data_IF_767509349111
#
_entry.id   IF_767509349111
#
_cell.length_a   1.000
_cell.length_b   1.000
_cell.length_c   1.000
_cell.angle_alpha   90.00
_cell.angle_beta   90.00
_cell.angle_gamma   90.00
#
_symmetry.space_group_name_H-M   'P 1'
#
loop_
_entity.id
_entity.type
_entity.pdbx_description
1 polymer ?
#
# COMPACT_ATOMS: atom_id res chain seq x y z
N UNK A 1 -64.40 -51.08 35.01
CA UNK A 1 -63.26 -51.66 35.78
C UNK A 1 -62.43 -52.52 34.51
N UNK A 2 -61.11 -51.17 34.47
CA UNK A 2 -60.77 -51.31 33.14
C UNK A 2 -59.28 -51.65 33.77
N UNK A 3 -58.68 -52.95 33.12
CA UNK A 3 -57.46 -53.68 33.62
C UNK A 3 -56.71 -52.44 32.74
N UNK A 4 -55.52 -51.48 33.75
CA UNK A 4 -54.12 -50.95 33.27
C UNK A 4 -53.01 -52.29 33.16
N UNK A 5 -52.70 -52.34 31.88
CA UNK A 5 -51.53 -52.86 31.62
C UNK A 5 -50.43 -52.34 31.44
N UNK A 6 -49.41 -52.32 32.31
CA UNK A 6 -48.29 -51.55 32.49
C UNK A 6 -47.41 -52.71 31.77
N UNK A 7 -47.12 -51.90 30.59
CA UNK A 7 -46.09 -51.55 29.51
C UNK A 7 -44.92 -51.56 29.65
N UNK A 8 -43.74 -52.68 30.57
CA UNK A 8 -42.79 -53.10 31.00
C UNK A 8 -41.86 -52.52 29.53
N UNK A 9 -41.26 -51.82 29.42
CA UNK A 9 -40.16 -51.37 28.17
C UNK A 9 -38.97 -52.53 28.34
N UNK A 10 -38.47 -53.38 27.81
CA UNK A 10 -37.33 -54.41 27.81
C UNK A 10 -36.36 -53.10 27.97
N UNK A 11 -35.23 -53.36 28.56
CA UNK A 11 -33.99 -52.85 28.52
C UNK A 11 -33.69 -53.16 27.78
N UNK A 12 -33.16 -52.59 26.23
CA UNK A 12 -31.91 -53.50 24.87
C UNK A 12 -31.16 -54.07 25.48
N UNK A 13 -30.82 -54.96 25.06
CA UNK A 13 -29.64 -56.35 25.22
C UNK A 13 -28.08 -55.44 25.16
N UNK A 14 -27.54 -55.30 26.35
CA UNK A 14 -25.87 -54.02 26.12
C UNK A 14 -24.98 -55.18 25.11
N UNK A 15 -25.09 -56.48 25.38
CA UNK A 15 -24.36 -57.16 24.79
C UNK A 15 -24.11 -56.62 23.12
N UNK A 16 -24.82 -56.10 22.37
CA UNK A 16 -24.63 -56.18 21.15
C UNK A 16 -24.31 -54.32 20.66
N UNK A 17 -24.00 -53.89 21.72
CA UNK A 17 -23.57 -52.42 21.28
C UNK A 17 -22.33 -52.52 21.05
N UNK A 18 -21.88 -51.56 20.16
CA UNK A 18 -20.47 -51.33 19.86
C UNK A 18 -19.46 -50.19 20.76
N UNK A 19 -18.13 -51.04 20.64
CA UNK A 19 -17.21 -49.75 22.11
C UNK A 19 -16.89 -49.25 21.46
N UNK A 20 -16.57 -48.21 21.63
CA UNK A 20 -15.96 -46.57 21.28
C UNK A 20 -15.39 -46.32 21.92
N UNK A 21 -14.96 -46.64 23.06
CA UNK A 21 -13.76 -46.30 24.22
C UNK A 21 -12.20 -46.86 23.70
N UNK A 22 -11.93 -46.17 22.99
CA UNK A 22 -10.38 -46.16 21.83
C UNK A 22 -9.30 -46.12 22.93
N UNK A 23 -9.27 -45.72 24.36
CA UNK A 23 -8.40 -45.39 25.22
C UNK A 23 -8.39 -46.49 26.15
N UNK A 24 -9.52 -46.89 26.35
CA UNK A 24 -9.31 -48.92 27.33
C UNK A 24 -9.12 -49.59 26.85
N UNK A 25 -9.81 -49.18 25.08
CA UNK A 25 -10.07 -50.80 24.75
C UNK A 25 -9.43 -50.51 23.03
N UNK A 26 -8.48 -49.94 22.76
CA UNK A 26 -8.25 -49.73 21.57
C UNK A 26 -8.33 -50.68 20.04
N UNK A 27 -9.49 -50.37 19.35
CA UNK A 27 -9.54 -51.01 17.95
C UNK A 27 -8.49 -50.56 16.90
N UNK A 28 -7.25 -50.85 16.51
CA UNK A 28 -6.44 -50.18 15.87
C UNK A 28 -6.59 -50.05 14.74
N UNK A 29 -7.74 -50.59 14.20
CA UNK A 29 -8.35 -50.81 12.53
C UNK A 29 -9.29 -49.68 12.75
N UNK A 30 -9.86 -49.28 13.56
CA UNK A 30 -10.94 -48.00 13.51
C UNK A 30 -11.00 -46.69 13.88
N UNK A 31 -9.79 -46.58 14.57
CA UNK A 31 -9.89 -45.08 15.02
C UNK A 31 -9.35 -44.67 14.35
N UNK A 32 -9.16 -42.83 14.18
CA UNK A 32 -8.48 -41.92 13.21
C UNK A 32 -7.21 -42.05 13.71
N UNK A 33 -6.22 -41.35 12.88
CA UNK A 33 -5.17 -41.11 12.99
C UNK A 33 -4.78 -40.13 14.42
N UNK A 34 -5.66 -39.25 14.54
CA UNK A 34 -5.42 -38.22 15.58
C UNK A 34 -5.39 -38.61 17.05
N UNK A 35 -6.67 -39.74 16.61
CA UNK A 35 -6.63 -40.72 18.13
C UNK A 35 -5.33 -41.81 18.03
N UNK A 36 -5.17 -42.54 17.62
CA UNK A 36 -3.95 -43.02 17.38
C UNK A 36 -2.57 -41.87 17.57
N UNK A 37 -1.70 -40.58 17.37
CA UNK A 37 -1.28 -39.91 17.87
C UNK A 37 -1.46 -40.03 19.49
N UNK A 38 -2.91 -39.89 19.90
CA UNK A 38 -2.70 -39.40 21.48
C UNK A 38 -2.25 -40.44 22.00
N UNK A 39 -2.94 -42.00 21.12
CA UNK A 39 -2.30 -43.19 21.79
C UNK A 39 -0.67 -43.66 21.63
N UNK A 40 0.10 -42.84 20.82
CA UNK A 40 1.42 -42.98 20.87
C UNK A 40 1.84 -41.95 21.66
N UNK A 41 1.70 -40.58 22.23
CA UNK A 41 2.31 -40.19 22.94
C UNK A 41 3.03 -40.52 24.63
N UNK A 42 3.92 -40.78 25.07
CA UNK A 42 4.13 -40.84 26.01
C UNK A 42 3.93 -40.75 27.42
N UNK A 43 2.99 -41.46 27.56
CA UNK A 43 1.88 -40.66 28.81
C UNK A 43 2.65 -40.98 30.33
N UNK A 44 3.71 -42.01 30.38
CA UNK A 44 4.32 -42.75 31.43
C UNK A 44 4.82 -41.44 31.80
N UNK A 45 5.52 -40.66 30.98
CA UNK A 45 6.32 -39.21 31.25
C UNK A 45 5.74 -38.21 31.35
N UNK A 46 4.42 -38.11 31.13
CA UNK A 46 3.35 -36.74 31.48
C UNK A 46 2.95 -36.76 32.75
N UNK A 47 2.53 -35.61 33.16
CA UNK A 47 2.17 -35.70 34.53
C UNK A 47 0.86 -35.89 34.64
N UNK A 48 0.03 -36.65 33.88
CA UNK A 48 -1.30 -37.33 33.95
C UNK A 48 -1.06 -38.77 34.14
N UNK A 49 0.21 -39.38 33.66
CA UNK A 49 0.87 -40.94 34.10
C UNK A 49 0.08 -41.60 32.97
N UNK A 50 0.27 -42.72 32.76
CA UNK A 50 -0.40 -43.72 31.99
C UNK A 50 -1.58 -43.81 31.86
N UNK A 51 -2.30 -43.99 30.81
CA UNK A 51 -3.95 -43.87 30.55
C UNK A 51 -4.80 -44.71 31.51
N UNK A 52 -3.86 -46.02 31.41
CA UNK A 52 -4.69 -47.09 32.41
C UNK A 52 -5.06 -46.56 33.60
N UNK A 53 -4.05 -45.65 33.78
CA UNK A 53 -4.62 -45.31 35.13
C UNK A 53 -5.45 -43.83 35.48
N UNK A 54 -5.95 -43.37 34.39
CA UNK A 54 -6.88 -42.21 34.51
C UNK A 54 -7.60 -42.28 35.15
N UNK A 55 -8.10 -41.59 36.07
CA UNK A 55 -10.08 -41.50 36.38
C UNK A 55 -11.06 -41.40 35.36
N UNK A 56 -11.96 -42.01 35.33
CA UNK A 56 -13.04 -42.54 34.78
C UNK A 56 -13.58 -40.98 34.44
N UNK A 57 -13.80 -39.93 35.16
CA UNK A 57 -13.91 -38.65 34.37
C UNK A 57 -13.21 -38.20 32.99
N UNK A 58 -11.50 -38.18 34.07
CA UNK A 58 -10.84 -37.89 32.48
C UNK A 58 -10.95 -38.37 31.45
N UNK A 59 -10.76 -39.78 31.06
CA UNK A 59 -11.16 -40.67 30.11
C UNK A 59 -12.27 -40.16 29.36
N UNK A 60 -13.89 -39.88 30.31
CA UNK A 60 -14.49 -39.40 29.27
C UNK A 60 -14.84 -38.09 28.74
N UNK A 61 -14.16 -37.13 29.35
CA UNK A 61 -13.74 -35.95 28.84
C UNK A 61 -13.29 -35.30 27.67
N UNK A 62 -11.52 -36.66 28.16
CA UNK A 62 -11.16 -36.76 26.69
C UNK A 62 -11.73 -37.78 25.48
N UNK A 63 -12.27 -38.53 25.47
CA UNK A 63 -13.01 -39.09 24.26
C UNK A 63 -14.42 -38.07 24.35
N UNK A 64 -15.05 -36.88 25.00
CA UNK A 64 -16.07 -36.02 24.60
C UNK A 64 -15.02 -34.95 23.98
N UNK A 65 -14.08 -34.46 24.33
CA UNK A 65 -13.43 -33.38 23.76
C UNK A 65 -13.00 -33.92 21.88
N UNK A 66 -12.36 -35.27 21.56
CA UNK A 66 -11.64 -35.90 20.68
C UNK A 66 -12.54 -35.79 19.75
N UNK A 67 -14.38 -35.98 20.20
CA UNK A 67 -15.33 -36.14 19.20
C UNK A 67 -15.62 -34.70 18.71
N UNK A 68 -16.16 -33.58 19.67
CA UNK A 68 -15.67 -32.25 18.75
C UNK A 68 -15.00 -32.34 18.12
N UNK A 69 -15.72 -31.90 16.78
CA UNK A 69 -15.44 -31.35 15.68
C UNK A 69 -14.67 -29.29 15.63
N UNK A 70 -14.93 -28.99 16.83
CA UNK A 70 -15.01 -27.87 17.25
C UNK A 70 -13.34 -27.97 17.99
N UNK A 71 -12.44 -26.52 17.68
CA UNK A 71 -11.48 -26.65 18.46
C UNK A 71 -11.39 -26.88 19.68
N UNK A 72 -11.08 -27.64 20.98
CA UNK A 72 -11.20 -28.30 22.37
C UNK A 72 -10.40 -28.96 23.21
N UNK A 73 -10.27 -28.16 24.66
CA UNK A 73 -9.44 -28.72 24.77
C UNK A 73 -9.76 -29.11 26.81
N UNK A 74 -8.98 -29.78 27.10
CA UNK A 74 -8.95 -30.41 28.64
C UNK A 74 -7.55 -30.18 29.43
N UNK A 75 -7.97 -28.91 30.35
CA UNK A 75 -6.35 -28.88 31.45
C UNK A 75 -7.17 -29.57 32.36
N UNK A 76 -6.17 -30.60 33.10
CA UNK A 76 -6.27 -31.50 34.06
C UNK A 76 -5.62 -31.31 35.08
N UNK A 77 -5.90 -31.65 36.65
CA UNK A 77 -5.12 -31.67 37.54
C UNK A 77 -4.52 -30.28 37.97
N UNK A 78 -3.27 -30.35 39.28
CA UNK A 78 -3.45 -28.76 39.43
C UNK A 78 -2.01 -28.54 38.64
N UNK A 79 -1.21 -29.27 37.54
CA UNK A 79 -0.55 -28.90 36.71
C UNK A 79 -1.04 -28.45 35.43
N UNK A 80 -2.21 -28.67 35.66
CA UNK A 80 -3.26 -27.84 34.38
C UNK A 80 -2.70 -29.02 32.96
N UNK A 81 -2.40 -30.31 33.11
CA UNK A 81 -1.83 -30.85 32.30
C UNK A 81 -2.73 -31.44 30.70
N UNK A 82 -2.64 -30.33 29.49
CA UNK A 82 -3.21 -30.42 28.56
C UNK A 82 -3.40 -31.35 27.59
N UNK A 83 -4.90 -31.85 27.34
CA UNK A 83 -5.36 -32.85 25.91
C UNK A 83 -6.44 -32.16 25.14
N UNK A 84 -6.14 -32.05 23.95
CA UNK A 84 -6.38 -31.22 23.09
C UNK A 84 -7.07 -32.01 21.48
N UNK A 85 -7.92 -31.84 21.09
CA UNK A 85 -8.50 -32.71 19.52
C UNK A 85 -7.93 -31.99 18.31
N UNK A 86 -8.07 -32.40 17.50
CA UNK A 86 -7.43 -32.42 16.22
C UNK A 86 -7.34 -30.75 15.37
N UNK A 87 -8.88 -30.45 15.51
CA UNK A 87 -9.15 -29.72 14.91
C UNK A 87 -8.51 -28.19 16.16
N UNK A 88 -7.97 -28.26 17.09
CA UNK A 88 -7.20 -27.68 18.20
C UNK A 88 -5.50 -27.26 17.85
N UNK A 89 -5.02 -28.14 16.94
CA UNK A 89 -4.31 -28.29 16.32
C UNK A 89 -3.91 -27.06 15.21
N UNK A 90 -5.00 -26.93 14.72
CA UNK A 90 -4.73 -25.37 13.72
C UNK A 90 -4.30 -23.97 14.42
N UNK A 91 -4.96 -23.96 16.04
CA UNK A 91 -4.81 -22.61 16.40
C UNK A 91 -3.29 -22.57 17.23
N UNK A 92 -2.79 -23.40 17.22
CA UNK A 92 -1.27 -23.61 17.87
C UNK A 92 -0.33 -23.99 17.39
N UNK A 93 -0.42 -24.49 16.30
CA UNK A 93 0.34 -24.43 15.35
C UNK A 93 1.65 -25.14 15.14
N UNK A 94 2.71 -24.90 15.53
CA UNK A 94 3.65 -25.50 15.30
C UNK A 94 3.84 -25.65 17.09
N UNK A 95 2.95 -25.59 17.84
CA UNK A 95 3.26 -26.27 19.37
C UNK A 95 2.65 -27.83 19.42
N UNK A 96 2.05 -28.06 18.22
CA UNK A 96 1.78 -28.99 17.88
C UNK A 96 2.93 -30.23 17.31
N UNK A 97 3.65 -31.04 17.40
CA UNK A 97 2.57 -32.38 18.43
C UNK A 97 3.33 -32.21 19.67
N UNK A 98 4.48 -31.30 19.83
CA UNK A 98 5.07 -31.32 21.67
C UNK A 98 4.03 -31.31 22.74
N UNK A 99 2.88 -30.42 22.04
CA UNK A 99 2.20 -29.62 23.50
C UNK A 99 1.13 -30.96 24.02
N UNK A 100 0.78 -32.00 23.24
CA UNK A 100 -0.17 -32.80 24.10
C UNK A 100 0.47 -33.52 25.14
N UNK A 101 -0.29 -33.26 26.49
CA UNK A 101 0.03 -34.10 27.63
C UNK A 101 0.90 -33.27 28.63
N UNK A 102 1.59 -32.36 27.82
CA UNK A 102 2.55 -31.61 28.83
C UNK A 102 1.99 -30.45 29.67
N UNK A 103 2.97 -29.55 30.52
CA UNK A 103 2.74 -28.66 30.99
C UNK A 103 2.28 -27.63 30.43
N UNK A 104 1.21 -27.29 29.82
CA UNK A 104 0.96 -25.96 28.82
C UNK A 104 2.19 -24.48 29.11
N UNK A 105 2.24 -23.97 30.74
CA UNK A 105 3.34 -23.01 30.73
C UNK A 105 4.54 -23.26 30.37
N UNK A 106 4.84 -24.01 30.08
CA UNK A 106 6.29 -24.25 28.71
C UNK A 106 6.05 -23.74 27.42
N UNK A 107 5.06 -24.40 26.66
CA UNK A 107 4.73 -24.05 25.13
C UNK A 107 4.10 -23.17 24.94
N UNK A 108 3.21 -22.43 26.43
CA UNK A 108 2.35 -21.12 25.98
C UNK A 108 2.79 -20.24 27.18
N UNK A 109 4.59 -20.11 27.46
CA UNK A 109 4.78 -19.25 28.23
C UNK A 109 4.40 -17.39 28.02
N UNK A 110 4.42 -17.33 26.74
CA UNK A 110 3.74 -15.97 26.36
C UNK A 110 2.54 -15.69 26.94
N UNK A 111 1.68 -16.41 27.14
CA UNK A 111 0.27 -15.97 27.25
C UNK A 111 -0.05 -16.92 28.78
N UNK A 112 0.51 -17.48 29.33
CA UNK A 112 0.35 -18.61 30.40
C UNK A 112 -0.33 -18.35 31.83
N UNK A 113 0.68 -16.97 31.82
CA UNK A 113 -0.12 -15.96 33.43
C UNK A 113 -1.24 -15.73 32.89
N UNK A 114 -2.16 -15.24 32.17
CA UNK A 114 -3.50 -15.00 31.74
C UNK A 114 -4.10 -16.60 32.36
N UNK A 115 -4.06 -17.68 31.51
CA UNK A 115 -4.69 -18.48 31.82
C UNK A 115 -4.71 -19.18 33.04
N UNK A 116 -3.46 -19.18 33.51
CA UNK A 116 -2.80 -19.55 35.10
C UNK A 116 -3.79 -18.81 36.36
N UNK A 117 -4.08 -17.18 35.96
CA UNK A 117 -5.08 -17.47 36.95
C UNK A 117 -6.50 -17.20 36.75
N UNK A 118 -6.82 -17.47 35.54
CA UNK A 118 -8.42 -17.66 34.95
C UNK A 118 -8.57 -19.30 35.80
N UNK A 119 -7.70 -20.38 35.44
CA UNK A 119 -7.85 -21.68 35.78
C UNK A 119 -7.41 -21.85 37.34
N UNK A 120 -6.62 -20.97 37.82
CA UNK A 120 -6.65 -21.22 39.78
C UNK A 120 -8.35 -20.03 40.04
N UNK A 121 -8.41 -19.55 39.51
CA UNK A 121 -9.90 -18.72 39.83
C UNK A 121 -10.99 -19.57 39.86
N UNK A 122 -11.37 -20.12 38.93
CA UNK A 122 -12.17 -21.43 38.16
C UNK A 122 -11.79 -22.33 39.42
N UNK A 123 -11.10 -23.06 39.89
CA UNK A 123 -10.75 -24.00 41.04
C UNK A 123 -11.18 -23.22 42.26
N UNK A 124 -11.21 -21.97 42.53
CA UNK A 124 -11.66 -21.70 43.56
C UNK A 124 -13.43 -21.43 43.91
N UNK A 125 -13.91 -20.99 42.58
CA UNK A 125 -15.14 -20.62 42.16
C UNK A 125 -15.90 -21.51 41.49
N UNK A 126 -15.83 -22.50 40.92
CA UNK A 126 -16.28 -23.22 40.22
C UNK A 126 -17.50 -22.66 39.33
N UNK A 127 -16.85 -21.35 38.72
CA UNK A 127 -17.37 -20.65 38.25
C UNK A 127 -16.87 -20.67 36.40
N UNK A 128 -18.00 -20.80 35.58
CA UNK A 128 -17.85 -20.90 33.89
C UNK A 128 -16.92 -19.40 33.47
N UNK A 129 -16.01 -19.43 32.62
CA UNK A 129 -15.62 -17.97 32.33
C UNK A 129 -15.63 -18.04 30.68
N UNK A 130 -16.10 -16.57 30.24
CA UNK A 130 -16.19 -16.37 28.85
C UNK A 130 -15.58 -15.57 28.49
N UNK A 131 -14.37 -15.18 27.34
CA UNK A 131 -14.15 -14.17 27.10
C UNK A 131 -14.66 -14.40 25.76
N UNK A 132 -14.78 -12.72 24.61
CA UNK A 132 -15.07 -12.59 23.43
C UNK A 132 -14.01 -12.02 22.67
N UNK A 133 -13.64 -12.18 21.66
CA UNK A 133 -12.57 -11.40 20.76
C UNK A 133 -11.36 -10.79 21.74
N UNK A 134 -10.81 -11.86 22.79
CA UNK A 134 -9.62 -11.85 23.45
C UNK A 134 -8.66 -11.59 22.48
N UNK A 135 -7.44 -10.38 23.25
CA UNK A 135 -6.03 -10.11 22.13
C UNK A 135 -5.56 -11.21 22.61
N UNK A 136 -4.23 -12.15 21.84
CA UNK A 136 -3.41 -12.66 22.41
C UNK A 136 -2.27 -12.23 21.30
N UNK A 137 -0.71 -12.77 21.82
CA UNK A 137 0.06 -11.77 20.72
C UNK A 137 0.85 -14.07 21.15
N UNK A 138 0.59 -14.45 20.36
CA UNK A 138 0.73 -16.21 20.02
C UNK A 138 1.73 -16.32 18.98
N UNK A 139 3.07 -17.11 19.56
CA UNK A 139 4.16 -17.60 19.07
C UNK A 139 4.10 -19.02 17.98
N UNK A 140 3.38 -18.90 17.12
CA UNK A 140 3.01 -19.68 15.99
C UNK A 140 3.89 -19.68 14.66
N UNK A 141 4.12 -20.48 13.79
CA UNK A 141 4.40 -20.23 12.47
C UNK A 141 5.62 -19.60 12.09
N UNK A 142 6.79 -19.95 13.47
CA UNK A 142 8.15 -19.02 13.34
C UNK A 142 8.08 -17.59 13.54
N UNK A 143 6.96 -16.87 14.12
CA UNK A 143 7.08 -15.64 14.46
C UNK A 143 6.22 -15.29 15.65
N UNK A 144 6.29 -14.23 16.49
CA UNK A 144 4.68 -13.51 17.42
C UNK A 144 3.58 -13.01 16.43
N UNK A 145 2.33 -13.35 16.50
CA UNK A 145 1.39 -13.27 15.54
C UNK A 145 0.65 -12.38 16.31
N UNK A 146 -0.60 -11.10 15.83
CA UNK A 146 -1.26 -10.96 16.67
C UNK A 146 -2.52 -11.96 16.07
N UNK A 147 -3.38 -12.08 17.40
CA UNK A 147 -4.33 -13.17 17.45
C UNK A 147 -5.39 -12.57 17.89
N UNK A 148 -6.63 -13.42 17.75
CA UNK A 148 -8.08 -12.87 18.77
C UNK A 148 -8.84 -14.39 18.76
N UNK A 149 -8.92 -14.77 19.81
CA UNK A 149 -9.92 -15.93 19.55
C UNK A 149 -11.17 -15.65 21.16
N UNK A 150 -12.25 -16.04 20.44
CA UNK A 150 -13.18 -16.28 22.15
C UNK A 150 -13.37 -17.53 22.17
N UNK A 151 -13.60 -17.48 23.46
CA UNK A 151 -13.25 -19.20 24.52
C UNK A 151 -14.61 -18.94 25.08
N UNK A 152 -13.85 -20.20 25.85
CA UNK A 152 -15.68 -20.78 27.11
C UNK A 152 -15.01 -21.73 27.84
N UNK A 153 -14.24 -21.49 29.22
CA UNK A 153 -13.81 -22.60 30.05
C UNK A 153 -15.10 -23.05 31.29
N UNK A 154 -15.13 -24.32 31.01
CA UNK A 154 -16.42 -24.87 31.93
C UNK A 154 -15.58 -25.51 33.19
N UNK A 155 -15.55 -25.79 34.38
CA UNK A 155 -14.69 -26.32 35.12
C UNK A 155 -15.63 -27.73 35.38
N UNK A 156 -14.55 -28.59 35.52
CA UNK A 156 -15.29 -29.89 35.55
C UNK A 156 -15.07 -30.29 37.09
N UNK A 157 -16.00 -30.68 37.72
CA UNK A 157 -16.13 -31.25 39.12
C UNK A 157 -15.59 -32.76 39.20
N UNK A 158 -15.16 -33.05 40.25
CA UNK A 158 -14.68 -34.34 40.43
C UNK A 158 -15.71 -34.97 41.71
N UNK A 159 -15.72 -36.10 41.83
CA UNK A 159 -16.21 -37.12 42.49
C UNK A 159 -16.44 -36.44 44.24
N UNK A 160 -15.09 -35.61 44.35
CA UNK A 160 -14.84 -35.12 45.85
C UNK A 160 -16.15 -34.14 45.93
N UNK A 161 -16.60 -33.42 44.64
CA UNK A 161 -17.21 -32.00 44.58
C UNK A 161 -16.31 -30.71 44.26
N UNK A 162 -14.55 -30.72 44.47
CA UNK A 162 -13.86 -30.14 44.32
C UNK A 162 -13.82 -30.43 42.22
N UNK A 163 -13.73 -28.83 41.75
CA UNK A 163 -12.93 -28.73 41.05
C UNK A 163 -11.40 -29.52 40.48
N UNK A 164 -11.55 -30.31 39.21
CA UNK A 164 -10.40 -31.46 39.06
C UNK A 164 -9.71 -30.88 37.51
N UNK A 165 -10.61 -30.26 37.10
CA UNK A 165 -9.92 -29.62 35.85
C UNK A 165 -10.92 -28.43 35.11
N UNK A 166 -10.65 -28.27 33.86
CA UNK A 166 -11.24 -27.36 33.24
C UNK A 166 -11.03 -27.88 31.16
N UNK A 167 -12.63 -27.81 31.10
CA UNK A 167 -12.61 -27.88 29.33
C UNK A 167 -13.04 -27.04 29.17
N UNK A 168 -12.29 -25.99 27.89
CA UNK A 168 -12.14 -25.29 27.25
C UNK A 168 -12.76 -25.53 25.62
N UNK A 169 -13.36 -24.35 24.78
CA UNK A 169 -13.85 -24.78 23.87
C UNK A 169 -13.09 -23.30 23.15
N UNK A 170 -12.34 -22.95 22.24
CA UNK A 170 -11.94 -22.09 21.55
C UNK A 170 -12.05 -22.12 20.17
N UNK A 171 -12.70 -20.51 19.41
CA UNK A 171 -12.57 -19.95 17.84
C UNK A 171 -11.71 -18.98 18.05
N UNK A 172 -10.93 -19.18 16.99
CA UNK A 172 -10.25 -17.76 16.75
C UNK A 172 -11.21 -17.03 15.84
N UNK A 173 -11.02 -16.02 15.97
CA UNK A 173 -11.72 -14.49 15.19
C UNK A 173 -11.21 -13.40 15.01
N UNK A 174 -9.86 -13.93 14.71
CA UNK A 174 -8.87 -13.06 14.00
C UNK A 174 -9.18 -12.84 12.86
N UNK A 175 -9.49 -13.61 11.72
CA UNK A 175 -9.97 -13.17 10.59
C UNK A 175 -11.01 -11.53 10.67
N UNK A 176 -11.92 -11.99 11.67
CA UNK A 176 -13.03 -11.10 11.52
C UNK A 176 -13.03 -9.68 12.42
N UNK A 177 -11.87 -10.05 13.10
CA UNK A 177 -11.53 -9.01 14.03
C UNK A 177 -10.65 -7.60 13.14
N UNK A 178 -9.72 -8.31 12.70
CA UNK A 178 -9.16 -7.65 11.55
C UNK A 178 -9.49 -6.68 10.68
N UNK A 179 -10.33 -7.66 10.14
CA UNK A 179 -11.37 -7.58 8.73
C UNK A 179 -11.99 -6.05 9.39
N UNK A 180 -12.92 -6.13 10.47
CA UNK A 180 -13.45 -4.90 11.09
C UNK A 180 -12.97 -3.57 11.21
N UNK A 181 -11.69 -3.94 11.56
CA UNK A 181 -10.57 -3.07 12.35
C UNK A 181 -9.93 -2.17 10.85
N UNK A 182 -10.27 -3.21 9.70
CA UNK A 182 -9.20 -2.69 8.49
C UNK A 182 -10.25 -1.61 7.41
N UNK A 183 -11.59 -2.44 7.38
CA UNK A 183 -12.60 -1.84 7.25
C UNK A 183 -13.12 -0.14 7.86
N UNK A 184 -13.45 -0.29 8.85
CA UNK A 184 -12.99 0.59 9.99
C UNK A 184 -12.09 2.29 9.50
N UNK A 185 -10.72 1.77 9.28
CA UNK A 185 -9.97 2.77 8.56
C UNK A 185 -10.18 2.93 7.52
N UNK A 186 -10.51 2.04 6.43
CA UNK A 186 -11.04 2.47 4.93
C UNK A 186 -12.03 3.08 4.63
N UNK A 187 -13.19 3.17 5.74
CA UNK A 187 -14.43 4.07 5.69
C UNK A 187 -13.67 5.55 6.85
N UNK A 188 -12.48 5.67 7.80
CA UNK A 188 -12.48 6.94 8.31
C UNK A 188 -11.44 7.47 7.07
N UNK A 189 -10.96 6.89 6.50
CA UNK A 189 -9.88 7.50 5.43
C UNK A 189 -10.99 7.68 4.25
N UNK A 190 -12.29 7.65 3.55
CA UNK A 190 -13.05 7.92 2.49
C UNK A 190 -13.60 9.22 3.01
N UNK A 191 -14.06 8.92 4.48
CA UNK A 191 -14.41 9.91 4.51
C UNK A 191 -13.59 11.35 5.18
N UNK A 192 -12.73 11.22 5.04
CA UNK A 192 -11.06 12.45 5.31
C UNK A 192 -10.86 12.71 4.40
N UNK A 193 -10.58 11.89 2.97
CA UNK A 193 -10.45 12.62 1.70
C UNK A 193 -11.65 12.82 0.90
N UNK A 194 -12.71 13.10 1.14
CA UNK A 194 -13.99 13.61 0.24
C UNK A 194 -14.25 15.06 0.67
N UNK A 195 -13.49 15.22 1.78
CA UNK A 195 -13.50 16.86 1.92
C UNK A 195 -11.91 17.68 1.33
N UNK A 196 -10.93 16.88 0.53
CA UNK A 196 -9.80 17.38 0.24
C UNK A 196 -10.11 18.33 -0.77
N UNK A 197 -9.95 19.43 -0.97
CA UNK A 197 -9.88 20.48 -2.33
C UNK A 197 -8.27 20.71 -3.07
N UNK A 198 -7.31 20.48 -2.16
CA UNK A 198 -5.81 20.09 -3.70
C UNK A 198 -5.04 18.60 -3.21
N UNK A 199 -4.20 18.41 -4.23
CA UNK A 199 -3.26 17.33 -4.05
C UNK A 199 -2.90 17.89 -2.92
N UNK A 200 -2.71 18.46 -2.74
CA UNK A 200 -1.73 19.05 -1.19
C UNK A 200 -2.43 18.41 0.08
N UNK A 201 -3.51 18.78 -0.17
CA UNK A 201 -4.34 18.75 1.36
C UNK A 201 -5.07 16.86 1.04
N UNK A 202 -5.17 16.34 0.11
CA UNK A 202 -5.30 14.96 0.07
C UNK A 202 -4.31 14.07 0.59
N UNK A 203 -2.94 14.66 0.49
CA UNK A 203 -1.80 13.47 0.65
C UNK A 203 -1.76 14.17 2.57
N UNK A 204 -2.03 14.95 2.53
CA UNK A 204 -1.88 15.50 4.29
C UNK A 204 -3.23 14.58 4.94
N UNK A 205 -4.45 14.80 4.43
CA UNK A 205 -5.45 13.23 4.78
C UNK A 205 -5.23 12.14 4.67
N UNK A 206 -4.94 11.80 3.62
CA UNK A 206 -4.54 9.86 4.02
C UNK A 206 -2.99 10.23 4.39
N UNK A 207 -2.29 10.97 4.21
CA UNK A 207 -1.10 10.19 5.71
C UNK A 207 -2.07 10.66 7.06
N UNK A 208 -2.84 11.68 7.74
CA UNK A 208 -3.53 11.42 8.76
C UNK A 208 -4.20 10.43 9.23
N UNK A 209 -4.69 9.83 8.29
CA UNK A 209 -6.28 8.04 8.41
C UNK A 209 -5.23 7.34 8.62
N UNK A 210 -3.95 7.16 8.09
CA UNK A 210 -3.28 6.36 7.82
C UNK A 210 -2.29 6.30 9.18
N UNK A 211 -2.67 7.14 9.67
CA UNK A 211 -1.75 7.16 11.43
C UNK A 211 -2.08 6.80 12.05
N UNK A 212 -3.73 6.66 12.00
CA UNK A 212 -4.99 6.03 13.16
C UNK A 212 -4.95 4.63 12.90
N UNK A 213 -3.99 3.62 11.43
CA UNK A 213 -4.24 2.64 11.17
C UNK A 213 -3.06 2.25 11.93
N UNK A 214 -2.39 2.21 13.28
CA UNK A 214 -0.73 2.29 13.55
C UNK A 214 -0.31 0.69 13.77
N UNK A 215 -1.78 -0.44 14.11
CA UNK A 215 -0.94 -1.73 13.72
C UNK A 215 -1.03 -2.57 12.58
N UNK A 216 -1.92 -2.07 11.64
CA UNK A 216 -2.19 -2.43 10.33
C UNK A 216 -0.82 -1.60 9.12
N UNK A 217 -0.51 -0.31 9.71
CA UNK A 217 0.86 0.27 8.90
C UNK A 217 1.38 0.86 9.70
N UNK A 218 2.91 0.42 10.47
CA UNK A 218 3.13 1.02 11.31
C UNK A 218 4.03 2.29 10.61
N UNK A 219 3.86 2.05 9.96
CA UNK A 219 5.10 2.86 9.27
C UNK A 219 4.92 3.40 7.36
N UNK A 220 4.64 4.33 6.81
CA UNK A 220 4.49 4.76 5.92
C UNK A 220 4.85 5.86 5.31
N UNK A 221 5.22 5.74 4.38
CA UNK A 221 5.89 7.86 3.31
C UNK A 221 4.93 7.37 2.09
N UNK A 222 4.95 9.08 1.18
CA UNK A 222 4.57 9.58 0.20
C UNK A 222 5.17 9.77 -0.68
N UNK A 223 5.67 9.39 -1.92
CA UNK A 223 6.11 10.35 -2.80
C UNK A 223 5.36 10.89 -3.99
N UNK A 224 4.94 11.97 -4.35
CA UNK A 224 4.52 12.58 -5.81
C UNK A 224 5.53 12.51 -6.79
N UNK A 225 4.74 12.35 -7.97
CA UNK A 225 5.92 12.54 -9.03
C UNK A 225 5.51 13.50 -9.47
N UNK A 226 6.75 14.13 -9.82
CA UNK A 226 6.99 15.81 -10.55
C UNK A 226 6.79 15.60 -11.67
N UNK A 227 5.99 16.22 -12.38
CA UNK A 227 5.85 16.57 -13.96
C UNK A 227 6.95 17.23 -14.97
N UNK A 228 6.75 16.53 -16.25
CA UNK A 228 7.97 16.58 -16.63
C UNK A 228 8.41 18.28 -17.22
N UNK A 229 7.46 19.31 -16.85
CA UNK A 229 7.89 20.59 -16.55
C UNK A 229 8.47 21.18 -15.87
N UNK A 230 8.04 20.83 -14.58
CA UNK A 230 9.19 20.81 -13.15
C UNK A 230 10.39 19.99 -13.18
N UNK A 231 10.12 18.80 -14.02
CA UNK A 231 10.97 18.00 -13.56
C UNK A 231 12.74 19.16 -14.13
N UNK A 232 12.18 19.93 -15.83
CA UNK A 232 13.38 20.74 -16.48
C UNK A 232 13.49 21.74 -15.39
N UNK A 233 13.14 21.95 -14.61
CA UNK A 233 13.72 23.51 -13.60
C UNK A 233 14.35 22.41 -12.64
N UNK A 234 14.47 21.47 -11.79
CA UNK A 234 15.10 20.26 -10.66
C UNK A 234 16.30 20.14 -11.86
N UNK A 235 16.34 19.58 -12.88
CA UNK A 235 17.60 19.24 -13.71
C UNK A 235 18.29 20.06 -14.46
N UNK A 236 18.69 20.97 -14.06
CA UNK A 236 19.43 22.00 -14.89
C UNK A 236 20.56 21.69 -14.82
N UNK A 237 20.91 20.58 -14.64
CA UNK A 237 22.28 19.99 -15.25
C UNK A 237 22.04 19.02 -16.02
N UNK A 238 21.46 19.53 -17.49
CA UNK A 238 21.89 19.09 -18.79
C UNK A 238 23.29 18.55 -19.01
N UNK A 239 23.45 17.09 -18.99
CA UNK A 239 24.57 16.78 -19.08
C UNK A 239 24.62 16.35 -20.61
N UNK A 240 25.21 16.97 -21.54
CA UNK A 240 25.14 16.58 -22.68
C UNK A 240 26.07 14.77 -22.63
N UNK A 241 25.64 13.66 -22.96
CA UNK A 241 26.16 12.59 -23.07
C UNK A 241 27.51 12.86 -23.83
N UNK A 242 29.22 12.46 -23.82
CA UNK A 242 30.05 12.69 -24.95
C UNK A 242 29.40 11.87 -26.45
N UNK A 243 28.44 11.15 -26.37
CA UNK A 243 28.04 10.94 -27.97
C UNK A 243 26.60 11.46 -28.23
N UNK A 244 26.20 12.56 -27.76
CA UNK A 244 25.23 13.08 -28.03
C UNK A 244 23.73 12.36 -28.30
N UNK A 245 23.70 12.12 -27.70
CA UNK A 245 22.19 11.53 -26.66
C UNK A 245 21.15 11.85 -26.24
N UNK A 246 20.32 12.23 -26.58
CA UNK A 246 19.04 12.81 -25.49
C UNK A 246 18.87 12.07 -24.21
N UNK A 247 19.07 12.07 -23.31
CA UNK A 247 18.61 11.75 -21.58
C UNK A 247 17.62 12.29 -21.43
N UNK A 248 16.72 11.49 -21.44
CA UNK A 248 14.98 12.32 -21.15
C UNK A 248 14.60 12.06 -20.01
N UNK A 249 14.04 13.57 -19.55
CA UNK A 249 13.58 14.19 -18.41
C UNK A 249 13.58 13.14 -17.25
N UNK A 250 14.36 12.50 -16.07
CA UNK A 250 14.87 11.91 -15.05
C UNK A 250 13.15 12.53 -14.14
N UNK A 251 12.66 11.00 -13.92
CA UNK A 251 11.32 11.09 -13.02
C UNK A 251 11.83 11.40 -11.75
N UNK A 252 11.48 12.19 -11.05
CA UNK A 252 11.98 12.72 -9.85
C UNK A 252 10.86 12.90 -8.81
N UNK A 253 10.83 11.86 -7.83
CA UNK A 253 9.64 11.59 -6.93
C UNK A 253 10.08 12.69 -5.34
N UNK A 254 9.11 13.32 -5.24
CA UNK A 254 9.36 14.04 -4.38
C UNK A 254 8.40 13.76 -3.27
N UNK A 255 9.20 14.06 -1.72
CA UNK A 255 8.26 13.35 -0.54
C UNK A 255 7.41 14.48 -0.11
N UNK A 256 5.94 13.72 0.07
CA UNK A 256 4.95 14.90 0.25
C UNK A 256 4.77 14.64 1.91
N UNK A 257 5.22 13.08 2.44
CA UNK A 257 5.22 13.40 3.91
C UNK A 257 5.67 11.88 4.31
N UNK A 258 5.80 11.57 6.16
CA UNK A 258 5.52 10.02 6.82
C UNK A 258 5.39 10.35 7.81
N UNK A 259 5.53 8.89 8.38
CA UNK A 259 4.41 8.12 9.46
C UNK A 259 5.65 7.25 9.68
N UNK A 260 5.81 7.48 11.21
CA UNK A 260 6.94 6.87 11.89
C UNK A 260 8.00 6.92 11.62
N UNK A 261 8.85 7.55 10.47
CA UNK A 261 10.33 8.05 10.15
C UNK A 261 10.02 9.47 9.65
N UNK A 262 11.29 10.13 10.40
CA UNK A 262 11.21 11.53 10.28
C UNK A 262 11.79 12.08 8.45
N UNK A 263 11.41 13.29 8.27
CA UNK A 263 10.98 13.93 6.98
C UNK A 263 12.90 13.94 6.89
N UNK A 264 12.81 13.38 5.73
CA UNK A 264 14.48 13.42 4.87
C UNK A 264 15.21 12.60 5.15
N UNK A 265 14.86 11.82 6.68
CA UNK A 265 15.46 9.89 7.10
C UNK A 265 15.85 9.46 5.44
N UNK A 266 17.20 8.95 6.20
CA UNK A 266 17.90 8.14 4.64
C UNK A 266 16.80 6.81 3.94
N UNK A 267 15.75 6.90 4.71
CA UNK A 267 14.92 5.72 4.28
C UNK A 267 13.50 6.52 3.34
N UNK A 268 13.44 7.53 3.83
CA UNK A 268 12.61 8.46 2.98
C UNK A 268 13.11 9.68 2.72
N UNK A 269 14.23 9.94 2.13
CA UNK A 269 14.77 10.81 1.59
C UNK A 269 14.04 12.32 0.28
N UNK A 270 14.31 13.14 1.22
CA UNK A 270 13.00 14.18 0.32
C UNK A 270 12.80 14.29 -1.46
N UNK A 271 14.05 13.92 -1.92
CA UNK A 271 13.81 13.66 -3.68
C UNK A 271 14.77 12.09 -3.87
N UNK A 272 14.04 11.72 -4.65
CA UNK A 272 14.12 10.45 -5.08
C UNK A 272 14.41 10.34 -6.75
N UNK A 273 15.33 10.01 -7.44
CA UNK A 273 15.43 9.82 -9.16
C UNK A 273 15.00 8.56 -8.92
N UNK A 274 14.01 8.21 -9.62
CA UNK A 274 13.71 7.06 -10.55
C UNK A 274 14.79 6.79 -11.30
N UNK A 275 15.71 7.00 -11.87
CA UNK A 275 16.69 6.69 -13.27
C UNK A 275 17.89 6.24 -12.23
N UNK A 276 17.94 6.62 -11.26
CA UNK A 276 19.22 5.91 -10.79
C UNK A 276 19.36 4.49 -9.93
N UNK A 277 20.51 4.04 -9.88
CA UNK A 277 20.26 2.65 -9.98
C UNK A 277 20.99 2.50 -7.82
N UNK A 278 20.69 3.36 -7.21
CA UNK A 278 21.78 3.22 -5.99
C UNK A 278 21.08 2.67 -4.64
N UNK A 279 19.95 2.12 -5.35
CA UNK A 279 19.14 1.51 -3.41
C UNK A 279 17.99 0.59 -4.28
N UNK A 280 17.78 -0.48 -3.28
CA UNK A 280 16.74 -1.72 -2.96
C UNK A 280 15.54 -0.60 -3.18
N UNK A 281 15.03 0.25 -2.54
CA UNK A 281 13.75 1.35 -2.57
C UNK A 281 13.55 1.44 -4.06
N UNK A 282 14.50 2.44 -4.59
CA UNK A 282 14.71 2.64 -6.20
C UNK A 282 13.75 1.55 -6.91
N UNK A 283 14.68 0.19 -6.76
CA UNK A 283 14.42 -0.81 -7.73
C UNK A 283 12.89 -0.84 -7.21
N UNK A 284 12.16 -1.24 -6.36
CA UNK A 284 11.13 -1.24 -6.04
C UNK A 284 10.05 -0.26 -6.50
N UNK A 285 10.12 0.55 -6.17
CA UNK A 285 9.42 2.02 -7.31
C UNK A 285 9.33 1.87 -8.91
N UNK A 286 10.49 1.68 -8.81
CA UNK A 286 10.77 0.97 -10.82
C UNK A 286 10.06 0.27 -11.16
N UNK A 287 9.95 -1.02 -10.01
CA UNK A 287 9.00 -2.26 -10.39
C UNK A 287 7.57 -2.24 -10.79
N UNK A 288 7.08 -1.10 -9.65
CA UNK A 288 5.47 -0.91 -9.24
C UNK A 288 5.48 0.06 -10.07
N UNK A 289 6.16 1.17 -10.61
CA UNK A 289 5.77 1.69 -12.25
C UNK A 289 5.51 0.79 -13.18
N UNK A 290 6.87 0.00 -13.45
CA UNK A 290 6.87 -0.60 -14.37
C UNK A 290 5.21 -1.94 -14.74
N UNK A 291 4.82 -2.42 -13.48
CA UNK A 291 3.52 -3.43 -13.46
C UNK A 291 2.19 -2.39 -13.31
N UNK A 292 2.48 -1.09 -12.92
CA UNK A 292 1.37 -0.17 -12.31
C UNK A 292 0.47 -1.00 -11.44
N UNK A 293 1.10 -1.88 -10.30
CA UNK A 293 0.49 -2.60 -9.58
C UNK A 293 1.80 -2.43 -8.11
N UNK A 294 0.56 -3.26 -6.94
CA UNK A 294 1.03 -2.88 -5.91
C UNK A 294 2.98 -4.05 -5.63
N UNK A 295 3.73 -3.83 -5.60
CA UNK A 295 4.91 -4.43 -5.28
C UNK A 295 5.51 -4.39 -3.64
N UNK A 296 5.53 -5.61 -3.12
CA UNK A 296 5.90 -6.08 -1.48
C UNK A 296 7.25 -7.48 -1.63
N UNK A 297 8.09 -6.24 -1.08
CA UNK A 297 9.39 -7.07 -0.78
C UNK A 297 9.65 -7.41 0.28
N UNK A 298 10.61 -8.36 0.46
CA UNK A 298 11.18 -8.67 2.03
C UNK A 298 12.08 -7.55 2.64
N UNK A 299 12.40 -7.35 4.06
CA UNK A 299 13.22 -6.17 4.16
C UNK A 299 14.57 -7.02 4.16
N UNK A 300 15.14 -6.44 3.31
CA UNK A 300 16.94 -7.25 3.86
C UNK A 300 17.81 -6.71 4.79
N UNK A 301 18.61 -6.91 4.73
CA UNK A 301 19.82 -7.06 5.84
C UNK A 301 20.20 -5.32 6.04
N UNK A 302 20.47 -4.34 5.05
CA UNK A 302 20.58 -3.16 4.96
C UNK A 302 19.35 -2.79 5.68
N UNK A 303 18.52 -2.67 4.98
CA UNK A 303 17.55 -1.92 5.84
C UNK A 303 16.66 -2.15 6.89
N UNK A 304 16.97 -3.44 7.27
CA UNK A 304 16.67 -4.36 8.43
C UNK A 304 17.65 -3.27 9.51
N UNK A 305 19.39 -2.93 9.05
CA UNK A 305 20.35 -2.10 10.08
C UNK A 305 19.32 -0.92 10.69
N UNK A 306 19.31 -0.29 9.39
CA UNK A 306 18.54 1.51 9.46
C UNK A 306 17.13 0.95 10.12
N UNK A 307 16.16 0.16 10.13
CA UNK A 307 15.23 -0.31 10.84
C UNK A 307 15.18 -0.30 12.11
N UNK A 308 16.65 -0.61 13.14
CA UNK A 308 16.75 -1.18 14.20
C UNK A 308 16.56 1.02 14.72
N UNK A 309 17.42 1.29 14.27
CA UNK A 309 17.06 2.30 15.28
C UNK A 309 15.87 3.29 15.43
N UNK A 310 15.11 2.99 14.54
CA UNK A 310 13.45 3.75 14.39
C UNK A 310 12.70 3.44 15.61
N UNK A 311 12.13 4.59 16.10
CA UNK A 311 11.04 3.91 17.31
C UNK A 311 9.75 3.23 16.47
N UNK A 312 9.28 2.46 16.61
CA UNK A 312 8.64 1.67 15.70
C UNK A 312 6.93 2.05 16.40
N UNK A 313 5.50 2.33 15.82
CA UNK A 313 4.39 2.51 16.33
C UNK A 313 3.97 1.44 16.11
N UNK A 314 2.45 0.76 16.63
CA UNK A 314 1.83 -0.36 16.67
C UNK A 314 2.28 -1.14 17.96
N UNK A 315 2.96 -2.24 17.17
CA UNK A 315 3.83 -3.40 18.12
C UNK A 315 4.58 -3.14 18.60
N UNK A 316 5.80 -1.97 18.31
CA UNK A 316 6.60 -1.62 18.69
C UNK A 316 7.70 -2.37 18.14
N UNK A 317 7.84 -3.04 17.04
CA UNK A 317 9.11 -4.35 16.65
C UNK A 317 9.23 -3.54 14.94
N UNK A 318 10.22 -3.72 14.47
CA UNK A 318 10.75 -3.84 12.81
C UNK A 318 9.38 -4.79 12.11
N UNK A 319 8.85 -3.97 11.07
CA UNK A 319 8.56 -4.55 9.87
C UNK A 319 9.14 -5.42 8.86
N UNK A 320 8.88 -6.61 9.11
CA UNK A 320 9.48 -7.11 7.94
C UNK A 320 9.72 -7.37 6.20
N UNK A 321 8.39 -6.41 6.20
CA UNK A 321 7.96 -6.36 4.71
C UNK A 321 8.06 -5.05 4.47
N UNK A 322 8.08 -4.27 3.25
CA UNK A 322 7.66 -3.14 2.60
C UNK A 322 6.96 -3.14 1.38
N UNK A 323 6.08 -2.66 1.48
CA UNK A 323 4.89 -1.98 0.04
C UNK A 323 5.03 -1.23 -0.79
N UNK A 324 4.93 -1.19 -1.82
CA UNK A 324 5.35 0.33 -2.80
C UNK A 324 3.47 -0.19 -3.41
N UNK A 325 3.11 1.01 -3.18
CA UNK A 325 1.66 0.83 -3.75
C UNK A 325 1.49 2.43 -4.68
N UNK A 326 1.58 1.94 -5.93
CA UNK A 326 1.26 2.89 -7.00
C UNK A 326 -0.03 4.12 -6.78
N UNK A 327 -0.66 5.57 -7.15
CA UNK A 327 -1.42 5.86 -6.70
C UNK A 327 -1.69 6.34 -8.51
N UNK A 328 -2.48 5.94 -9.50
CA UNK A 328 -3.26 6.00 -9.96
C UNK A 328 -4.25 6.68 -10.57
N UNK A 329 -4.92 7.70 -10.86
CA UNK A 329 -5.96 8.08 -10.93
C UNK A 329 -6.93 6.72 -12.08
N UNK A 330 -8.66 6.76 -11.76
CA UNK A 330 -9.37 6.20 -12.76
C UNK A 330 -9.42 7.02 -14.04
N UNK A 331 -9.22 5.87 -15.11
CA UNK A 331 -8.97 6.41 -16.31
C UNK A 331 -7.59 7.10 -16.82
N UNK A 332 -6.43 7.22 -16.05
CA UNK A 332 -5.16 7.81 -16.52
C UNK A 332 -4.37 6.40 -16.28
N UNK A 333 -3.26 6.77 -17.37
CA UNK A 333 -2.04 5.67 -17.26
C UNK A 333 -0.69 6.48 -16.49
N UNK A 334 -0.91 7.94 -16.50
CA UNK A 334 0.01 8.48 -15.14
C UNK A 334 -0.07 8.37 -14.13
N UNK A 335 0.99 7.54 -13.67
CA UNK A 335 1.21 7.84 -11.91
C UNK A 335 1.74 9.17 -11.24
N UNK A 336 0.49 9.21 -10.35
CA UNK A 336 0.73 10.45 -9.63
C UNK A 336 1.71 10.19 -8.46
N UNK A 337 1.79 9.21 -7.48
CA UNK A 337 2.22 9.28 -6.62
C UNK A 337 2.66 7.44 -6.21
N UNK A 338 3.29 7.03 -5.45
CA UNK A 338 4.02 5.97 -4.74
C UNK A 338 3.60 6.25 -2.75
N UNK A 339 2.75 5.38 -2.47
CA UNK A 339 2.51 5.18 -1.31
C UNK A 339 3.42 4.23 -0.82
N UNK A 340 4.31 4.26 0.28
CA UNK A 340 5.29 3.40 0.89
C UNK A 340 4.87 2.89 2.37
N UNK A 341 4.85 1.57 2.43
CA UNK A 341 4.27 0.66 3.62
C UNK A 341 5.03 -0.17 4.38
N UNK A 342 5.36 -0.03 5.33
CA UNK A 342 6.24 -1.16 6.53
C UNK A 342 4.82 -1.67 6.79
N UNK A 343 4.44 -3.00 6.85
CA UNK A 343 3.80 -4.20 7.15
C UNK A 343 3.99 -4.37 8.48
N UNK A 344 2.55 -4.89 8.65
CA UNK A 344 2.63 -5.22 10.49
C UNK A 344 3.18 -6.63 10.65
N UNK A 345 3.87 -6.79 11.57
CA UNK A 345 5.23 -7.36 11.88
C UNK A 345 4.74 -8.93 12.63
N UNK A 346 3.09 -8.61 13.02
CA UNK A 346 2.38 -9.41 13.73
C UNK A 346 1.78 -10.39 12.69
N UNK A 347 1.96 -10.26 11.26
CA UNK A 347 1.17 -10.75 10.23
C UNK A 347 1.78 -11.15 9.19
N UNK A 348 0.74 -12.10 8.50
CA UNK A 348 1.69 -12.51 7.39
C UNK A 348 1.07 -11.99 6.00
N UNK A 349 1.73 -11.34 4.84
CA UNK A 349 0.75 -10.75 3.91
C UNK A 349 0.30 -11.37 2.85
N UNK A 350 -1.03 -11.64 3.57
CA UNK A 350 -2.05 -12.76 2.48
C UNK A 350 -3.21 -12.02 1.68
N UNK A 351 -3.87 -12.39 1.26
CA UNK A 351 -4.86 -12.18 0.28
C UNK A 351 -5.45 -10.61 0.91
N UNK A 352 -6.31 -10.99 1.93
CA UNK A 352 -7.42 -9.85 2.86
C UNK A 352 -6.30 -8.98 3.25
N UNK A 353 -4.63 -9.17 3.51
CA UNK A 353 -3.80 -7.89 3.54
C UNK A 353 -3.71 -6.84 2.60
N UNK A 354 -3.22 -7.82 1.24
CA UNK A 354 -3.28 -7.20 -0.16
C UNK A 354 -4.71 -5.96 -0.59
N UNK A 355 -6.03 -6.93 0.02
CA UNK A 355 -7.30 -6.74 -0.91
C UNK A 355 -7.61 -4.92 0.20
N UNK A 356 -6.91 -5.09 1.33
CA UNK A 356 -6.93 -4.11 2.61
C UNK A 356 -5.83 -3.10 1.95
N UNK A 357 -4.99 -3.03 1.35
CA UNK A 357 -3.79 -1.78 1.25
C UNK A 357 -4.57 -1.49 -0.25
N UNK A 358 -4.89 -2.86 -0.48
CA UNK A 358 -5.48 -1.83 -2.85
C UNK A 358 -6.38 -1.06 -2.35
N UNK A 359 -7.46 -1.66 -1.53
CA UNK A 359 -8.64 -0.70 -1.36
C UNK A 359 -8.58 0.68 -0.89
N UNK A 360 -7.40 0.67 0.68
CA UNK A 360 -6.65 1.54 0.88
C UNK A 360 -5.92 2.92 -0.12
N UNK A 361 -6.00 2.27 -1.30
CA UNK A 361 -4.97 3.07 -2.17
C UNK A 361 -6.39 3.36 -3.29
N UNK A 362 -7.30 2.93 -3.48
CA UNK A 362 -8.24 3.03 -4.10
C UNK A 362 -9.34 4.14 -3.67
N UNK A 363 -9.71 4.10 -2.78
CA UNK A 363 -10.37 5.48 -1.75
C UNK A 363 -9.52 6.69 -2.33
N UNK A 364 -8.61 6.71 -2.13
CA UNK A 364 -7.60 8.21 -2.87
C UNK A 364 -8.11 8.49 -4.21
N UNK A 365 -8.07 7.34 -5.18
CA UNK A 365 -8.31 7.65 -6.61
C UNK A 365 -9.43 7.69 -7.20
N UNK A 366 -10.86 7.60 -6.01
CA UNK A 366 -12.16 7.81 -6.20
C UNK A 366 -12.41 9.17 -7.29
N UNK A 367 -13.37 9.51 -7.52
CA UNK A 367 -13.95 10.94 -8.79
C UNK A 367 -13.41 11.96 -8.32
N UNK A 368 -13.33 12.24 -6.27
CA UNK A 368 -13.10 13.20 -5.68
C UNK A 368 -11.35 13.87 -6.03
N UNK A 369 -10.64 12.67 -6.52
CA UNK A 369 -9.18 13.00 -6.81
C UNK A 369 -9.40 13.82 -8.34
N UNK A 370 -10.07 12.64 -9.28
CA UNK A 370 -10.05 13.62 -10.93
C UNK A 370 -11.18 14.68 -10.56
N UNK A 371 -11.50 15.04 -9.76
CA UNK A 371 -12.27 16.56 -9.46
C UNK A 371 -11.66 17.71 -9.25
N UNK A 372 -10.39 16.94 -7.75
CA UNK A 372 -9.34 18.24 -7.18
C UNK A 372 -8.25 18.41 -8.34
N UNK A 373 -8.27 17.73 -9.34
CA UNK A 373 -6.92 17.26 -10.29
C UNK A 373 -7.70 18.78 -11.32
N UNK A 374 -9.06 18.52 -12.08
CA UNK A 374 -9.31 19.08 -12.75
C UNK A 374 -9.89 20.64 -12.28
N UNK A 375 -9.75 20.87 -11.00
CA UNK A 375 -10.08 21.81 -10.27
C UNK A 375 -8.88 22.57 -10.06
N UNK A 376 -7.67 22.03 -9.89
CA UNK A 376 -6.48 22.44 -9.34
C UNK A 376 -6.13 23.23 -11.61
N UNK A 377 -6.05 22.32 -12.48
CA UNK A 377 -5.98 22.44 -13.37
C UNK A 377 -6.16 23.66 -14.30
N UNK A 378 -7.99 24.06 -13.73
CA UNK A 378 -8.45 24.64 -14.37
C UNK A 378 -8.13 26.27 -13.70
N UNK A 379 -7.76 25.96 -12.35
CA UNK A 379 -7.04 27.34 -11.23
C UNK A 379 -5.88 27.86 -11.58
N UNK A 380 -5.19 26.94 -12.38
CA UNK A 380 -3.69 27.19 -12.93
C UNK A 380 -3.61 27.57 -14.09
N UNK A 381 -4.93 27.17 -15.25
CA UNK A 381 -5.10 28.26 -16.30
C UNK A 381 -5.68 29.53 -16.44
N UNK A 382 -6.51 29.42 -15.19
CA UNK A 382 -7.24 30.79 -14.79
C UNK A 382 -6.64 31.89 -14.46
N UNK A 383 -5.08 31.52 -13.75
CA UNK A 383 -3.80 31.92 -13.18
C UNK A 383 -2.82 32.98 -14.14
N UNK A 384 -2.58 31.75 -15.06
CA UNK A 384 -1.67 32.03 -16.29
C UNK A 384 -2.17 32.78 -17.25
N UNK A 385 -3.65 33.04 -17.83
CA UNK A 385 -4.13 33.49 -18.80
C UNK A 385 -4.21 34.97 -18.42
N UNK A 386 -4.41 35.75 -17.72
CA UNK A 386 -4.23 37.05 -17.43
C UNK A 386 -2.77 37.52 -17.97
N UNK A 387 -1.55 36.97 -17.26
CA UNK A 387 -0.30 37.26 -17.43
C UNK A 387 -0.52 36.99 -19.03
N UNK A 388 -0.78 36.14 -19.75
CA UNK A 388 -0.31 35.65 -21.17
C UNK A 388 -1.09 36.67 -22.02
N UNK A 389 -2.21 37.17 -21.59
CA UNK A 389 -3.36 38.38 -22.28
C UNK A 389 -2.96 39.52 -22.50
N UNK A 390 -1.79 39.75 -20.68
CA UNK A 390 -1.37 41.44 -20.64
C UNK A 390 0.25 40.94 -21.94
N UNK A 391 1.11 40.04 -21.73
CA UNK A 391 1.86 40.02 -22.70
C UNK A 391 1.59 39.49 -23.96
N UNK A 392 0.60 39.32 -24.49
CA UNK A 392 0.02 39.50 -25.99
C UNK A 392 -0.05 40.80 -26.25
N UNK A 393 -0.96 41.17 -25.41
CA UNK A 393 -1.30 42.63 -25.25
C UNK A 393 -0.21 43.89 -25.57
N UNK A 394 1.01 43.55 -24.91
CA UNK A 394 2.14 44.27 -24.97
C UNK A 394 2.89 44.35 -26.15
N UNK A 395 2.87 42.53 -26.45
CA UNK A 395 3.80 42.59 -28.15
C UNK A 395 2.83 42.82 -28.78
N UNK A 396 1.86 43.18 -29.11
CA UNK A 396 0.92 43.49 -30.16
C UNK A 396 1.11 45.04 -30.09
N UNK A 397 0.97 45.74 -28.76
CA UNK A 397 1.47 47.49 -28.91
C UNK A 397 2.89 47.80 -29.71
N UNK A 398 3.60 47.02 -28.86
CA UNK A 398 4.96 47.19 -29.36
C UNK A 398 5.42 46.75 -30.83
N UNK A 399 4.11 45.79 -32.00
CA UNK A 399 4.35 45.87 -33.25
C UNK A 399 3.36 46.88 -33.56
N UNK A 400 2.86 46.89 -33.40
CA UNK A 400 1.68 48.55 -33.75
C UNK A 400 2.20 49.50 -33.40
N UNK A 401 3.28 49.73 -32.36
CA UNK A 401 4.07 51.39 -32.50
C UNK A 401 5.45 50.76 -33.63
N UNK A 402 5.77 49.75 -33.57
CA UNK A 402 6.84 49.29 -34.89
C UNK A 402 6.82 50.12 -35.59
N UNK A 403 5.26 49.13 -36.62
CA UNK A 403 4.57 49.85 -37.95
C UNK A 403 4.42 50.87 -37.76
N UNK A 404 3.31 51.88 -36.80
CA UNK A 404 3.78 52.94 -37.12
C UNK A 404 4.55 54.21 -37.06
N UNK A 405 5.64 53.76 -36.44
CA UNK A 405 7.31 54.39 -36.20
C UNK A 405 8.04 54.21 -37.29
N UNK A 406 7.72 52.97 -38.40
CA UNK A 406 8.12 52.33 -39.78
C UNK A 406 7.77 53.10 -40.54
N UNK A 407 6.03 53.45 -40.63
CA UNK A 407 5.21 53.87 -41.89
C UNK A 407 5.76 55.52 -41.59
N UNK A 408 5.54 55.87 -40.58
CA UNK A 408 6.15 57.53 -39.88
C UNK A 408 7.64 57.73 -40.78
N UNK A 409 8.84 56.85 -40.58
CA UNK A 409 10.20 56.86 -41.26
C UNK A 409 9.84 56.62 -42.09
N UNK A 410 9.16 55.93 -42.79
CA UNK A 410 8.73 55.41 -44.38
C UNK A 410 8.34 56.89 -45.30
N UNK A 411 7.95 57.73 -45.26
CA UNK A 411 7.26 58.68 -45.52
C UNK A 411 8.18 60.01 -45.66
N UNK A 412 9.40 60.00 -44.48
CA UNK A 412 9.96 61.19 -44.50
C UNK A 412 11.35 61.10 -44.53
N UNK A 413 12.04 59.92 -45.02
CA UNK A 413 13.00 59.08 -45.14
C UNK A 413 13.30 59.92 -46.62
N UNK A 414 14.39 60.44 -47.13
CA UNK A 414 15.44 61.02 -48.22
C UNK A 414 15.65 59.86 -48.88
N UNK A 415 15.02 59.01 -48.66
CA UNK A 415 15.40 57.57 -49.42
C UNK A 415 14.36 56.84 -49.34
N UNK A 416 14.55 56.45 -51.11
CA UNK A 416 13.27 55.45 -51.26
C UNK A 416 13.24 53.63 -50.54
N UNK A 417 12.27 53.89 -49.76
CA UNK A 417 11.98 52.74 -49.23
C UNK A 417 11.32 51.46 -49.29
N UNK A 418 11.61 50.34 -49.80
CA UNK A 418 10.37 49.33 -50.40
C UNK A 418 10.89 47.45 -49.35
N UNK A 419 9.55 46.97 -48.87
CA UNK A 419 9.82 45.96 -48.25
C UNK A 419 9.44 44.55 -49.32
N UNK A 420 10.28 44.03 -49.76
CA UNK A 420 10.12 43.00 -50.55
C UNK A 420 10.02 41.39 -50.06
N UNK A 421 9.02 40.72 -50.62
CA UNK A 421 9.14 39.60 -50.50
C UNK A 421 10.53 38.40 -50.93
N UNK A 422 10.61 37.07 -50.53
CA UNK A 422 11.36 36.61 -50.76
C UNK A 422 11.57 36.43 -51.99
N UNK A 423 10.16 36.42 -52.94
CA UNK A 423 10.59 36.14 -54.55
C UNK A 423 10.65 37.31 -55.39
N UNK A 424 11.03 38.64 -54.59
CA UNK A 424 11.32 39.65 -54.90
C UNK A 424 10.28 40.73 -54.82
N UNK A 425 8.88 40.56 -55.03
CA UNK A 425 7.57 41.24 -55.07
C UNK A 425 8.02 42.90 -54.06
N UNK A 426 7.62 43.91 -54.44
CA UNK A 426 7.07 45.40 -53.43
C UNK A 426 5.99 44.72 -53.04
N UNK A 427 6.29 44.07 -51.25
CA UNK A 427 5.04 44.10 -51.20
C UNK A 427 4.20 45.43 -50.15
N UNK A 428 5.36 46.76 -50.02
CA UNK A 428 4.95 47.93 -49.14
C UNK A 428 5.89 48.98 -49.74
N UNK A 429 6.10 50.09 -50.19
CA UNK A 429 7.56 50.86 -50.51
C UNK A 429 6.69 52.42 -50.36
N UNK A 430 7.78 53.76 -49.68
CA UNK A 430 7.29 54.72 -49.81
C UNK A 430 7.22 55.89 -51.10
N UNK A 431 6.51 56.71 -51.17
CA UNK A 431 6.22 57.30 -52.37
C UNK A 431 7.64 57.43 -53.29
N UNK A 432 9.06 57.99 -51.98
CA UNK A 432 10.14 58.24 -52.65
C UNK A 432 10.44 57.40 -53.65
N UNK A 433 10.54 55.92 -52.99
CA UNK A 433 10.77 54.58 -54.00
C UNK A 433 9.93 54.61 -55.21
N UNK A 434 8.64 54.56 -55.64
CA UNK A 434 7.50 54.81 -56.47
C UNK A 434 8.29 55.81 -57.01
N UNK A 435 8.52 57.28 -56.96
CA UNK A 435 9.01 58.32 -57.77
C UNK A 435 10.48 57.84 -58.41
N UNK A 436 11.25 57.56 -57.69
CA UNK A 436 12.92 57.06 -58.37
C UNK A 436 12.77 55.59 -59.26
N UNK A 437 11.62 54.41 -59.35
CA UNK A 437 11.59 53.71 -59.51
C UNK A 437 10.58 53.23 -60.62
N UNK A 438 9.29 54.85 -60.61
CA UNK A 438 8.02 54.17 -61.40
C UNK A 438 8.13 53.01 -61.65
N UNK A 439 7.95 51.87 -60.68
CA UNK A 439 7.04 50.80 -60.14
C UNK A 439 6.17 50.70 -59.18
N UNK A 440 5.26 49.81 -59.90
CA UNK A 440 3.87 49.61 -58.84
C UNK A 440 3.96 48.21 -57.80
N UNK A 441 3.44 48.40 -57.06
CA UNK A 441 3.57 47.70 -56.07
C UNK A 441 2.99 46.53 -56.45
N UNK A 442 3.51 45.03 -56.09
CA UNK A 442 2.89 43.91 -56.40
C UNK A 442 3.89 43.64 -57.57
N UNK A 443 4.37 44.70 -58.32
CA UNK A 443 5.56 44.17 -59.64
C UNK A 443 6.56 43.31 -59.24
N UNK A 444 6.80 42.30 -60.35
CA UNK A 444 8.09 41.13 -60.34
C UNK A 444 9.22 41.52 -60.18
N UNK A 445 10.40 41.84 -59.71
CA UNK A 445 11.47 42.40 -59.99
C UNK A 445 11.34 44.14 -59.93
N UNK A 446 11.90 44.27 -58.69
CA UNK A 446 12.92 45.90 -59.49
C UNK A 446 13.81 46.01 -60.64
N UNK A 447 12.97 46.34 -61.28
CA UNK A 447 13.92 46.27 -62.53
C UNK A 447 14.65 46.71 -62.50
N UNK A 448 16.00 46.18 -61.53
CA UNK A 448 17.46 47.05 -61.64
C UNK A 448 18.31 47.61 -62.88
N UNK A 449 17.53 46.90 -63.65
CA UNK A 449 18.02 47.19 -65.11
C UNK A 449 17.94 48.18 -65.35
N UNK A 450 16.42 48.89 -65.02
CA UNK A 450 16.01 49.73 -65.81
C UNK A 450 16.12 51.22 -65.18
N UNK A 451 16.87 51.05 -63.85
CA UNK A 451 16.67 52.30 -62.62
C UNK A 451 17.94 51.89 -61.63
N UNK A 452 18.43 51.42 -61.83
CA UNK A 452 20.10 51.22 -61.52
C UNK A 452 21.25 51.98 -62.75
N UNK A 453 21.83 52.62 -62.15
CA UNK A 453 22.74 52.80 -63.16
C UNK A 453 24.23 51.81 -64.11
N UNK A 454 23.98 52.31 -65.03
CA UNK A 454 24.62 51.17 -65.90
C UNK A 454 26.42 50.62 -65.18
N UNK A 455 26.26 49.49 -65.13
CA UNK A 455 27.14 48.69 -64.04
C UNK A 455 26.92 48.48 -62.91
N UNK A 456 26.36 48.92 -62.17
CA UNK A 456 25.71 48.74 -60.75
C UNK A 456 24.60 47.26 -60.66
N UNK A 457 23.94 46.88 -61.67
CA UNK A 457 23.20 45.60 -61.08
C UNK A 457 24.01 44.61 -60.81
N UNK A 458 25.14 43.96 -61.10
CA UNK A 458 25.90 42.63 -60.67
C UNK A 458 26.05 42.96 -59.47
N UNK A 459 26.35 43.79 -58.99
CA UNK A 459 26.91 44.74 -57.34
C UNK A 459 25.66 44.08 -56.49
N UNK A 460 24.25 44.56 -56.86
CA UNK A 460 22.95 44.31 -56.25
C UNK A 460 22.51 43.03 -56.34
N UNK A 461 22.95 42.40 -57.22
CA UNK A 461 22.34 41.11 -57.27
C UNK A 461 23.11 39.92 -56.73
N UNK A 462 24.24 40.23 -56.70
CA UNK A 462 25.77 39.81 -55.88
C UNK A 462 25.29 40.18 -54.33
N UNK A 463 24.85 41.32 -53.62
CA UNK A 463 24.72 41.45 -52.38
C UNK A 463 23.36 40.95 -52.08
N UNK A 464 21.95 40.81 -52.70
CA UNK A 464 20.70 40.25 -52.40
C UNK A 464 21.10 38.65 -52.69
N UNK A 465 21.58 37.99 -53.00
CA UNK A 465 21.70 37.09 -53.02
C UNK A 465 22.70 36.46 -51.74
N UNK A 466 23.40 37.52 -51.58
CA UNK A 466 24.37 36.96 -50.44
C UNK A 466 23.30 37.25 -48.97
N UNK A 467 22.79 37.87 -49.21
CA UNK A 467 21.59 38.49 -48.47
C UNK A 467 20.36 37.22 -47.63
N UNK A 468 19.80 36.91 -49.07
CA UNK A 468 19.23 35.74 -48.98
C UNK A 468 19.52 34.46 -48.40
N UNK A 469 21.26 34.00 -48.58
CA UNK A 469 21.68 32.56 -48.00
C UNK A 469 22.16 32.79 -46.76
N UNK A 470 22.41 33.87 -46.39
CA UNK A 470 23.11 34.47 -44.62
C UNK A 470 22.29 34.89 -43.67
N UNK A 471 20.87 35.24 -44.80
CA UNK A 471 20.04 35.93 -43.44
C UNK A 471 20.31 37.09 -42.66
N UNK A 472 21.20 38.23 -42.90
CA UNK A 472 21.70 39.02 -42.21
C UNK A 472 21.43 39.89 -43.16
N UNK A 473 21.21 41.86 -42.73
CA UNK A 473 21.56 42.51 -43.64
C UNK A 473 22.90 43.07 -44.31
N UNK A 474 22.72 43.44 -44.79
CA UNK A 474 24.05 43.87 -45.94
C UNK A 474 24.49 44.83 -45.25
#
# INVERSE_FOLDING_TARGET
>A
MEEAGSVVVARADKSRRRLFDWISEPQLESITPFQRFILDVDWERSLLGPMQQWPAQLRQMVLLVVQDPSPAVVYWGDDSTIVYNEAYTKLIGQKHPALQGQDPKIEFAEIWDHFEKLLAEQRETAQTTVEANAFLLLHRHGFLEETYFSWKFVPIIGNEGWVVGSHATVVEVTREVIGDRRLSDIRSLSGEVSGARTIKDLWTRLLRSIQKADKDIPMAWLYSVADSATSSSLSSSRSEGPDGSFTMPSSVCILEGSIGIAAGHVLAPIHVDLDSFNSCLVGTLQQARQEMGPVVVPVGEELMNRFRELKWRGFGVPSTHIGVFPIIPNDSTSLLAFLVVGLNPRRTFDDDYRSFLTSLTEQVTTPQLSAVILREEVERRQSLAPQEALDRDRLSRELSESETKFARFATRAPIGLAVLSRDGFAQSANDLWRELTQLPIGSRRVAWDDVLAEGELDHVNATWDKMLAEKKPC
#
